data_IF_823038028200
#
_entry.id   IF_823038028200
#
_cell.length_a   1.000
_cell.length_b   1.000
_cell.length_c   1.000
_cell.angle_alpha   90.00
_cell.angle_beta   90.00
_cell.angle_gamma   90.00
#
_symmetry.space_group_name_H-M   'P 1'
#
loop_
_entity.id
_entity.type
_entity.pdbx_description
1 polymer ?
#
# COMPACT_ATOMS: atom_id res chain seq x y z
N UNK A 1 -3.12 17.24 -12.02
CA UNK A 1 -3.67 17.17 -10.60
C UNK A 1 -4.77 17.04 -10.65
N UNK A 2 -5.38 16.45 -9.86
CA UNK A 2 -6.59 15.79 -9.53
C UNK A 2 -7.44 15.96 -8.52
N UNK A 3 -7.02 17.23 -7.75
CA UNK A 3 -8.09 17.50 -6.50
C UNK A 3 -8.48 18.89 -6.68
N UNK A 4 -10.07 19.16 -6.57
CA UNK A 4 -10.96 20.40 -7.17
C UNK A 4 -12.19 20.66 -6.00
N UNK A 5 -12.10 21.80 -6.49
CA UNK A 5 -13.27 22.23 -5.39
C UNK A 5 -14.11 23.25 -6.16
N UNK A 6 -15.49 23.84 -5.90
CA UNK A 6 -16.25 25.05 -6.31
C UNK A 6 -15.53 25.68 -5.94
N UNK A 7 -14.84 26.89 -6.26
CA UNK A 7 -14.01 28.01 -6.36
C UNK A 7 -14.47 28.73 -5.38
N UNK A 8 -13.96 28.66 -3.74
CA UNK A 8 -14.98 29.40 -2.45
C UNK A 8 -14.47 30.88 -2.05
N UNK A 9 -13.41 31.04 -3.24
CA UNK A 9 -12.13 32.13 -2.82
C UNK A 9 -12.75 32.95 -4.24
N UNK A 10 -13.30 32.59 -5.48
CA UNK A 10 -13.08 33.41 -6.52
C UNK A 10 -12.13 33.62 -7.29
N UNK A 11 -10.71 33.25 -7.22
CA UNK A 11 -10.06 33.16 -7.65
C UNK A 11 -9.85 33.01 -8.78
N UNK A 12 -10.31 32.28 -9.64
CA UNK A 12 -10.51 32.17 -11.12
C UNK A 12 -11.92 32.44 -11.77
N UNK A 13 -11.49 33.46 -12.93
CA UNK A 13 -13.01 33.78 -13.47
C UNK A 13 -14.04 32.75 -13.91
N UNK A 14 -15.18 32.77 -13.33
CA UNK A 14 -16.06 32.05 -13.53
C UNK A 14 -16.35 31.27 -12.29
N UNK A 15 -17.58 30.23 -12.38
CA UNK A 15 -18.30 29.45 -11.27
C UNK A 15 -17.81 27.57 -11.37
N UNK A 16 -17.00 27.74 -12.13
CA UNK A 16 -16.54 26.57 -12.55
C UNK A 16 -15.87 25.67 -11.33
N UNK A 17 -15.58 24.28 -11.51
CA UNK A 17 -14.62 23.93 -10.54
C UNK A 17 -13.33 24.08 -10.74
N UNK A 18 -12.13 24.41 -9.79
CA UNK A 18 -10.83 24.67 -10.11
C UNK A 18 -10.02 23.41 -9.02
N UNK A 19 -8.99 23.68 -9.55
CA UNK A 19 -7.64 22.70 -8.78
C UNK A 19 -7.36 23.27 -7.59
N UNK A 20 -7.70 22.85 -6.69
CA UNK A 20 -7.47 23.37 -5.11
C UNK A 20 -6.83 22.53 -3.99
N UNK A 21 -5.54 23.43 -4.28
CA UNK A 21 -4.36 23.07 -2.68
C UNK A 21 -4.60 24.48 -1.69
N UNK A 22 -6.04 24.71 -1.51
CA UNK A 22 -5.80 25.67 -0.49
C UNK A 22 -6.22 24.16 0.87
N UNK A 23 -6.01 25.15 2.01
CA UNK A 23 -6.17 24.20 2.77
C UNK A 23 -7.63 25.25 3.95
N UNK A 24 -8.19 23.37 4.20
CA UNK A 24 -9.89 24.46 4.89
C UNK A 24 -11.04 24.03 4.03
N UNK A 25 -10.63 24.06 2.88
CA UNK A 25 -11.40 24.20 1.72
C UNK A 25 -11.88 22.59 1.22
N UNK A 26 -12.96 22.10 1.29
CA UNK A 26 -13.60 20.84 1.33
C UNK A 26 -13.35 20.61 -0.12
N UNK A 27 -12.12 19.85 -0.62
CA UNK A 27 -12.16 19.39 -2.35
C UNK A 27 -12.63 18.02 -2.53
N UNK A 28 -12.19 17.56 -3.54
CA UNK A 28 -12.63 15.86 -4.02
C UNK A 28 -11.87 15.94 -5.19
N UNK A 29 -11.84 14.40 -5.32
CA UNK A 29 -10.88 14.00 -6.28
C UNK A 29 -11.65 13.92 -7.41
N UNK A 30 -11.12 13.50 -8.69
CA UNK A 30 -11.61 14.10 -10.26
C UNK A 30 -11.06 13.74 -10.90
N UNK A 31 -11.41 13.31 -11.98
CA UNK A 31 -10.74 13.00 -13.13
C UNK A 31 -11.51 13.73 -14.34
N UNK A 32 -12.31 13.92 -14.45
CA UNK A 32 -13.18 14.38 -15.38
C UNK A 32 -12.91 16.25 -15.41
N UNK A 33 -11.86 16.41 -14.92
CA UNK A 33 -11.81 18.51 -14.64
C UNK A 33 -12.52 19.21 -13.48
N UNK A 34 -13.16 18.33 -12.48
CA UNK A 34 -14.02 18.29 -11.29
C UNK A 34 -14.76 19.11 -11.97
N UNK A 35 -15.46 18.06 -13.15
CA UNK A 35 -16.87 18.52 -13.20
C UNK A 35 -17.93 17.11 -12.37
N UNK A 36 -17.44 16.21 -12.27
CA UNK A 36 -17.93 14.80 -10.71
C UNK A 36 -16.40 14.89 -9.88
N UNK A 37 -17.02 14.34 -8.88
CA UNK A 37 -16.73 13.75 -8.36
C UNK A 37 -16.53 12.60 -8.06
N UNK A 38 -15.35 11.72 -8.08
CA UNK A 38 -15.01 10.03 -8.12
C UNK A 38 -15.93 9.59 -7.46
N UNK A 39 -17.09 8.52 -7.62
CA UNK A 39 -17.69 7.46 -6.91
C UNK A 39 -18.67 8.49 -6.31
N UNK A 40 -18.83 9.81 -5.70
CA UNK A 40 -19.74 10.41 -5.44
C UNK A 40 -19.50 10.49 -3.76
N UNK A 41 -18.28 10.00 -2.94
CA UNK A 41 -17.68 10.49 -1.73
C UNK A 41 -15.85 10.20 -2.15
N UNK A 42 -15.52 10.98 -2.65
CA UNK A 42 -13.77 11.04 -2.71
C UNK A 42 -13.72 12.39 -2.47
N UNK A 43 -13.85 12.87 -1.17
CA UNK A 43 -13.32 14.00 -0.70
C UNK A 43 -11.69 14.11 -0.05
N UNK A 44 -10.93 14.66 -0.04
CA UNK A 44 -10.07 14.89 0.51
C UNK A 44 -9.78 15.18 1.99
N UNK A 45 -9.00 14.95 3.16
CA UNK A 45 -8.40 15.70 4.22
C UNK A 45 -8.15 17.15 3.63
N UNK A 46 -8.29 18.39 4.81
CA UNK A 46 -8.51 19.78 4.07
C UNK A 46 -6.95 20.42 4.75
N UNK A 47 -6.16 20.14 5.92
CA UNK A 47 -5.11 19.63 6.31
C UNK A 47 -5.20 19.86 7.96
N UNK A 48 -4.05 19.33 8.56
CA UNK A 48 -3.70 19.30 9.47
C UNK A 48 -3.79 20.43 10.91
N UNK A 49 -3.60 21.39 10.46
CA UNK A 49 -2.91 22.92 10.61
C UNK A 49 -3.92 23.31 10.01
N UNK A 50 -5.23 24.65 10.33
CA UNK A 50 -6.28 25.37 9.83
C UNK A 50 -7.16 24.66 8.71
N UNK A 51 -7.15 23.22 8.78
CA UNK A 51 -7.98 22.25 8.25
C UNK A 51 -9.26 21.49 8.90
N UNK A 52 -9.25 20.48 8.63
CA UNK A 52 -10.29 19.61 9.16
C UNK A 52 -9.38 18.95 10.63
N UNK A 53 -8.11 19.39 10.53
CA UNK A 53 -6.47 18.41 11.80
C UNK A 53 -6.80 17.14 11.17
N UNK A 54 -6.65 16.27 10.13
CA UNK A 54 -6.26 15.45 8.98
C UNK A 54 -5.00 16.13 8.39
N UNK A 55 -3.78 14.85 7.59
CA UNK A 55 -2.71 15.60 6.99
C UNK A 55 -3.59 15.56 5.35
N UNK A 56 -3.55 16.92 4.89
CA UNK A 56 -4.45 17.26 3.37
C UNK A 56 -3.59 16.24 2.19
N UNK A 57 -2.77 15.43 2.46
CA UNK A 57 -2.83 14.15 1.48
C UNK A 57 -3.76 13.00 1.20
N UNK A 58 -4.24 12.73 2.19
CA UNK A 58 -5.50 11.70 2.44
C UNK A 58 -6.56 12.27 2.17
N UNK A 59 -7.68 10.79 2.07
CA UNK A 59 -8.90 11.00 1.80
C UNK A 59 -9.05 11.67 3.24
N UNK A 60 -10.57 12.06 2.87
CA UNK A 60 -11.51 12.48 4.28
C UNK A 60 -11.43 11.77 5.28
N UNK A 61 -11.16 11.52 6.71
CA UNK A 61 -11.79 10.57 7.30
C UNK A 61 -13.36 10.29 7.61
N UNK A 62 -13.82 9.15 6.73
CA UNK A 62 -15.20 8.57 6.64
C UNK A 62 -15.50 8.66 8.28
N UNK A 63 -15.38 8.75 9.20
CA UNK A 63 -15.80 8.72 10.82
C UNK A 63 -15.70 10.09 11.44
N UNK A 64 -14.50 10.85 10.87
CA UNK A 64 -14.20 12.21 11.22
C UNK A 64 -12.94 12.03 12.25
N UNK A 65 -12.22 13.04 12.86
CA UNK A 65 -10.79 13.27 13.34
C UNK A 65 -10.58 12.31 14.23
N UNK A 66 -9.34 11.51 14.29
CA UNK A 66 -9.56 10.29 15.16
C UNK A 66 -10.38 9.39 15.77
N UNK A 67 -11.33 9.47 14.91
CA UNK A 67 -12.90 8.44 14.88
C UNK A 67 -12.40 7.10 14.52
N UNK A 68 -12.85 6.12 14.86
CA UNK A 68 -13.21 4.71 15.02
C UNK A 68 -14.01 4.54 14.04
N UNK A 69 -14.00 3.88 12.69
CA UNK A 69 -15.29 3.05 12.11
C UNK A 69 -15.11 3.07 10.52
N UNK A 70 -15.68 2.85 9.65
CA UNK A 70 -15.40 2.74 8.35
C UNK A 70 -14.58 3.66 7.48
N UNK A 71 -13.77 3.68 6.13
CA UNK A 71 -12.53 3.93 5.56
C UNK A 71 -13.14 4.39 4.75
N UNK A 72 -13.01 5.60 4.05
CA UNK A 72 -13.27 5.86 2.24
C UNK A 72 -12.13 4.64 1.72
N UNK A 73 -11.56 4.15 1.70
CA UNK A 73 -10.05 4.08 1.04
C UNK A 73 -8.97 3.72 2.50
N UNK A 74 -7.56 2.83 1.52
CA UNK A 74 -6.55 2.94 2.78
C UNK A 74 -6.00 3.55 2.96
N UNK A 75 -6.05 4.85 2.66
CA UNK A 75 -5.82 6.58 2.33
C UNK A 75 -6.52 7.09 3.39
N UNK A 76 -7.59 6.66 4.18
CA UNK A 76 -7.89 7.48 5.37
C UNK A 76 -7.60 7.42 6.27
N UNK A 77 -7.22 9.02 6.84
CA UNK A 77 -6.23 8.77 7.94
C UNK A 77 -5.92 8.53 8.82
N UNK A 78 -7.28 7.68 9.47
CA UNK A 78 -7.31 7.00 10.96
C UNK A 78 -7.62 5.56 10.70
N UNK A 79 -6.51 4.72 11.40
CA UNK A 79 -6.42 3.24 11.83
C UNK A 79 -6.63 3.19 13.27
N UNK A 80 -7.65 2.55 14.20
CA UNK A 80 -7.69 2.33 14.99
C UNK A 80 -6.87 0.87 15.54
N UNK A 81 -6.69 0.52 16.79
CA UNK A 81 -5.99 -0.43 17.24
C UNK A 81 -7.07 -2.15 16.59
N UNK A 82 -6.05 -2.95 16.34
CA UNK A 82 -7.05 -4.12 15.38
C UNK A 82 -7.96 -3.50 14.24
N UNK A 83 -7.84 -2.87 13.66
CA UNK A 83 -8.72 -2.29 12.44
C UNK A 83 -7.99 -2.61 10.84
N UNK A 84 -8.73 -3.38 10.29
CA UNK A 84 -8.04 -3.47 8.99
C UNK A 84 -7.93 -2.51 8.09
N UNK A 85 -7.50 -2.24 7.51
CA UNK A 85 -7.59 -1.24 6.23
C UNK A 85 -8.06 -1.45 5.07
N UNK A 86 -8.91 -0.78 4.44
CA UNK A 86 -9.57 -1.16 3.35
C UNK A 86 -9.15 -0.38 2.19
N UNK A 87 -8.17 -0.98 0.92
CA UNK A 87 -8.70 -0.57 -0.32
C UNK A 87 -9.85 -0.79 -1.06
N UNK A 88 -9.56 0.76 -1.44
CA UNK A 88 -11.53 0.45 -2.30
C UNK A 88 -10.80 1.22 -3.71
N UNK A 89 -12.04 0.86 -4.67
CA UNK A 89 -12.10 1.42 -5.99
C UNK A 89 -11.72 2.75 -5.90
N UNK A 90 -11.65 3.40 -5.22
CA UNK A 90 -11.08 5.34 -4.69
C UNK A 90 -9.81 5.06 -4.85
N UNK A 91 -8.81 4.48 -4.18
CA UNK A 91 -7.65 4.10 -4.07
C UNK A 91 -7.04 3.97 -4.79
N UNK A 92 -7.46 2.72 -5.98
CA UNK A 92 -7.10 2.35 -6.92
C UNK A 92 -7.41 3.68 -8.15
N UNK A 93 -8.25 4.18 -8.23
CA UNK A 93 -8.46 4.99 -9.16
C UNK A 93 -7.28 6.33 -8.77
N UNK A 94 -7.41 6.36 -7.70
CA UNK A 94 -6.03 7.87 -7.73
C UNK A 94 -4.70 7.55 -8.16
N UNK A 95 -4.24 6.54 -7.49
CA UNK A 95 -3.02 5.50 -8.14
C UNK A 95 -3.00 5.20 -9.50
N UNK A 96 -4.54 4.95 -10.39
CA UNK A 96 -4.30 4.85 -12.27
C UNK A 96 -4.39 6.29 -12.44
N UNK A 97 -4.91 7.33 -11.77
CA UNK A 97 -5.06 8.93 -12.45
C UNK A 97 -3.32 9.18 -12.22
N UNK A 98 -2.53 9.12 -11.26
CA UNK A 98 -0.98 9.77 -10.97
C UNK A 98 -0.29 8.12 -11.95
N UNK A 99 -1.04 7.87 -12.91
CA UNK A 99 -0.17 7.22 -13.83
C UNK A 99 0.54 5.46 -13.38
N UNK A 100 0.09 5.03 -12.18
CA UNK A 100 0.05 3.40 -12.03
C UNK A 100 -0.87 2.61 -12.90
N UNK A 101 -0.09 1.78 -13.61
CA UNK A 101 -0.77 0.29 -14.15
C UNK A 101 -1.46 -0.30 -13.38
N UNK A 102 -2.87 -0.15 -13.05
CA UNK A 102 -3.30 -1.48 -12.11
C UNK A 102 -4.25 -2.73 -13.20
N UNK A 103 -3.90 -3.70 -12.81
CA UNK A 103 -4.60 -4.91 -13.23
C UNK A 103 -5.83 -5.06 -13.37
N UNK A 104 -6.74 -4.06 -12.15
CA UNK A 104 -8.25 -4.13 -12.46
C UNK A 104 -8.95 -2.69 -12.68
N UNK A 105 -9.71 -2.59 -13.66
CA UNK A 105 -10.14 -1.66 -13.66
C UNK A 105 -10.97 -0.60 -12.29
N UNK A 106 -10.45 0.68 -11.73
CA UNK A 106 -11.11 1.21 -11.07
C UNK A 106 -12.63 1.62 -11.02
N UNK A 107 -12.91 2.12 -12.56
CA UNK A 107 -13.98 2.49 -13.15
C UNK A 107 -15.02 1.55 -12.96
N UNK A 108 -16.25 1.78 -12.41
CA UNK A 108 -17.56 1.20 -12.36
C UNK A 108 -17.25 -0.28 -11.52
N UNK A 109 -16.29 -0.54 -10.73
CA UNK A 109 -16.00 -1.91 -9.83
C UNK A 109 -16.45 -1.11 -8.41
N UNK A 110 -17.45 -2.45 -7.28
CA UNK A 110 -17.19 -2.04 -6.20
C UNK A 110 -15.67 -2.93 -5.63
N UNK A 111 -14.40 -2.32 -6.29
CA UNK A 111 -13.39 -2.93 -5.66
C UNK A 111 -13.33 -2.65 -3.75
N UNK A 112 -13.19 -3.53 -3.04
CA UNK A 112 -12.85 -3.50 -1.43
C UNK A 112 -11.96 -4.63 -1.32
N UNK A 113 -10.59 -4.59 -0.53
CA UNK A 113 -10.10 -5.84 -0.39
C UNK A 113 -9.26 -5.46 0.78
N UNK A 114 -9.44 -5.86 1.77
CA UNK A 114 -8.95 -5.44 3.58
C UNK A 114 -7.58 -5.97 3.61
N UNK A 115 -6.33 -5.47 4.29
CA UNK A 115 -5.66 -5.74 4.70
C UNK A 115 -4.82 -7.28 4.92
N UNK A 116 -6.10 -7.79 5.70
CA UNK A 116 -5.40 -9.53 5.99
C UNK A 116 -6.32 -10.31 4.50
N UNK A 117 -6.97 -9.66 3.77
CA UNK A 117 -6.82 -10.40 2.75
C UNK A 117 -5.46 -10.04 1.63
N UNK A 118 -5.15 -9.01 1.52
CA UNK A 118 -4.05 -8.84 1.12
C UNK A 118 -2.54 -9.71 1.55
N UNK A 119 -3.18 -9.78 2.77
CA UNK A 119 -1.81 -11.07 3.94
C UNK A 119 -2.02 -11.66 3.25
N UNK A 120 -3.26 -12.68 3.07
CA UNK A 120 -3.52 -14.22 2.91
C UNK A 120 -3.08 -14.30 1.64
N UNK A 121 -3.20 -13.45 0.97
CA UNK A 121 -2.79 -13.55 -1.22
C UNK A 121 -0.95 -13.71 -0.92
N UNK A 122 -0.80 -12.37 -0.39
CA UNK A 122 1.13 -13.29 -0.16
C UNK A 122 1.80 -13.83 0.38
N UNK A 123 0.81 -14.58 1.51
CA UNK A 123 0.98 -15.11 2.35
C UNK A 123 1.87 -16.52 2.08
N UNK A 124 1.31 -17.12 1.37
CA UNK A 124 1.61 -18.43 0.47
C UNK A 124 2.86 -18.38 -0.06
N UNK A 125 3.80 -17.27 -0.06
CA UNK A 125 5.09 -18.11 -0.52
C UNK A 125 6.28 -18.46 0.50
N UNK A 126 6.58 -19.50 1.09
CA UNK A 126 7.32 -19.75 1.59
C UNK A 126 8.91 -19.83 1.18
N UNK A 127 9.30 -18.91 1.88
CA UNK A 127 10.75 -18.82 1.82
C UNK A 127 11.36 -19.63 2.98
N UNK A 128 12.33 -20.61 3.01
CA UNK A 128 13.12 -21.02 1.61
C UNK A 128 12.33 -22.36 1.38
N UNK A 129 12.47 -22.52 -0.13
CA UNK A 129 11.85 -22.96 -0.99
C UNK A 129 12.71 -24.94 -1.10
N UNK A 130 12.15 -26.00 -0.59
CA UNK A 130 12.53 -27.31 -0.40
C UNK A 130 13.76 -27.76 -1.26
N UNK A 131 14.22 -26.85 -2.24
CA UNK A 131 15.52 -26.55 -3.35
C UNK A 131 16.59 -25.89 -1.89
N UNK A 132 16.66 -24.83 -1.32
CA UNK A 132 17.58 -24.48 -0.65
C UNK A 132 17.92 -25.22 0.67
N UNK A 133 17.01 -25.70 1.12
CA UNK A 133 17.40 -27.16 2.29
C UNK A 133 17.92 -28.11 1.62
N UNK A 134 17.81 -28.51 0.17
CA UNK A 134 18.45 -29.86 -0.66
C UNK A 134 20.15 -29.15 -0.71
N UNK A 135 19.90 -27.86 -1.45
CA UNK A 135 21.64 -26.94 -1.40
C UNK A 135 22.17 -27.21 -0.12
N UNK A 136 21.82 -26.80 1.05
CA UNK A 136 22.20 -26.59 2.00
C UNK A 136 22.69 -28.10 2.64
N UNK A 137 21.53 -29.06 2.52
CA UNK A 137 22.11 -30.29 2.88
C UNK A 137 23.10 -30.91 2.22
N UNK A 138 22.75 -31.06 0.70
CA UNK A 138 24.03 -31.30 0.00
C UNK A 138 25.46 -30.84 0.17
N UNK A 139 25.23 -29.37 0.13
CA UNK A 139 26.88 -28.52 0.49
C UNK A 139 27.76 -28.40 1.97
N UNK A 140 26.59 -28.67 2.85
CA UNK A 140 27.07 -29.56 4.26
C UNK A 140 27.95 -30.79 3.88
N UNK A 141 26.91 -31.90 3.03
CA UNK A 141 27.08 -33.39 3.23
C UNK A 141 28.70 -33.32 2.56
N UNK A 142 28.73 -32.92 1.46
CA UNK A 142 29.75 -32.65 0.43
C UNK A 142 31.47 -32.10 1.11
N UNK A 143 31.31 -30.71 2.03
CA UNK A 143 32.07 -30.21 2.43
C UNK A 143 32.50 -31.23 4.01
N UNK A 144 31.57 -32.39 4.67
CA UNK A 144 31.91 -32.77 5.54
C UNK A 144 32.28 -34.26 5.42
N UNK A 145 31.78 -34.71 4.37
CA UNK A 145 32.20 -35.66 3.24
C UNK A 145 33.95 -35.55 3.02
N UNK A 146 34.45 -34.76 2.37
CA UNK A 146 35.57 -34.14 2.10
C UNK A 146 36.48 -34.25 3.55
N UNK A 147 35.75 -33.38 4.55
CA UNK A 147 36.94 -33.44 5.78
C UNK A 147 37.14 -34.63 6.76
N UNK A 148 36.27 -35.71 6.31
CA UNK A 148 36.13 -37.10 7.11
C UNK A 148 37.17 -38.02 6.26
N UNK A 149 37.07 -37.96 4.78
CA UNK A 149 38.11 -38.36 3.73
C UNK A 149 39.25 -38.16 4.16
N UNK A 150 39.82 -36.79 4.65
CA UNK A 150 41.23 -36.10 4.59
C UNK A 150 41.95 -36.72 5.94
N UNK A 151 40.84 -37.30 6.91
CA UNK A 151 41.53 -37.71 8.21
C UNK A 151 41.83 -39.18 8.22
N UNK A 152 41.25 -39.85 7.04
CA UNK A 152 41.75 -41.24 6.82
C UNK A 152 43.11 -41.41 6.59
N UNK A 153 43.57 -40.53 5.67
CA UNK A 153 44.11 -40.82 4.68
C UNK A 153 45.80 -40.42 5.93
N UNK A 154 45.62 -39.66 6.67
CA UNK A 154 47.21 -38.86 7.56
C UNK A 154 46.83 -40.18 8.73
N UNK A 155 45.97 -41.28 8.83
CA UNK A 155 46.74 -42.09 9.80
C UNK A 155 47.62 -43.07 8.89
N UNK A 156 48.98 -42.62 8.58
CA UNK A 156 50.11 -43.51 8.38
C UNK A 156 50.87 -44.04 9.05
N UNK A 157 50.54 -45.43 10.04
CA UNK A 157 51.34 -45.89 10.95
C UNK A 157 52.87 -46.15 10.83
N UNK A 158 53.53 -45.40 11.32
CA UNK A 158 54.99 -45.41 11.17
C UNK A 158 55.15 -46.36 11.66
N UNK A 159 55.77 -47.86 11.55
CA UNK A 159 56.65 -49.01 12.37
C UNK A 159 57.70 -48.69 12.49
N UNK A 160 58.40 -48.78 13.31
CA UNK A 160 60.16 -48.78 13.92
C UNK A 160 60.53 -50.46 13.84
N UNK A 161 61.74 -50.80 13.09
CA UNK A 161 62.45 -52.10 13.28
C UNK A 161 63.13 -51.87 14.15
#
# INVERSE_FOLDING_TARGET
MFRYSNDPHNQVPGNGPVLDLSIGTASYFSTDGGLTQWGGNALFATGSYNGDGDQASHWKDASGVNACGPQLGIMDPTFCYAQRGEVTALDLAAFDAIGWNIAVNSRGSNYLMNTAQIYRQFATTPVPEPTTWAMMIVGFGLMGGAMRRSRKVASTRVSFA
#
